data_IF_792200184927
#
_entry.id   IF_792200184927
#
_cell.length_a   1.000
_cell.length_b   1.000
_cell.length_c   1.000
_cell.angle_alpha   90.00
_cell.angle_beta   90.00
_cell.angle_gamma   90.00
#
_symmetry.space_group_name_H-M   'P 1'
#
loop_
_entity.id
_entity.type
_entity.pdbx_description
1 polymer ?
#
# COMPACT_ATOMS: atom_id res chain seq x y z
N UNK A 1 -10.78 8.12 -5.85
CA UNK A 1 -9.77 8.56 -5.01
C UNK A 1 -9.80 8.22 -3.99
N UNK A 2 -8.70 7.89 -3.52
CA UNK A 2 -8.45 7.22 -1.95
C UNK A 2 -7.78 8.77 -0.89
N UNK A 3 -8.85 8.65 0.15
CA UNK A 3 -8.82 9.72 1.10
C UNK A 3 -8.58 8.84 2.20
N UNK A 4 -7.47 9.32 3.07
CA UNK A 4 -7.12 9.15 4.39
C UNK A 4 -7.00 9.61 6.06
N UNK A 5 -8.60 10.16 6.13
CA UNK A 5 -8.60 11.15 6.98
C UNK A 5 -8.12 10.97 8.33
N UNK A 6 -8.37 9.68 9.04
CA UNK A 6 -8.06 9.17 9.77
C UNK A 6 -6.69 9.38 10.60
N UNK A 7 -5.65 8.96 9.43
CA UNK A 7 -4.25 9.22 9.21
C UNK A 7 -3.81 10.52 9.61
N UNK A 8 -4.22 11.72 8.50
CA UNK A 8 -4.40 12.94 8.81
C UNK A 8 -4.61 13.79 10.20
N UNK A 9 -5.60 12.98 10.94
CA UNK A 9 -5.88 13.36 12.07
C UNK A 9 -5.19 13.03 13.61
N UNK A 10 -4.70 11.57 13.18
CA UNK A 10 -3.54 11.70 13.67
C UNK A 10 -1.76 11.95 13.18
N UNK A 11 -1.75 12.47 12.37
CA UNK A 11 -0.51 13.42 12.42
C UNK A 11 0.06 14.12 13.73
N UNK A 12 1.21 13.26 13.56
CA UNK A 12 2.20 14.01 14.87
C UNK A 12 1.93 13.50 15.89
N UNK A 13 0.70 12.58 15.91
CA UNK A 13 0.59 11.74 17.36
C UNK A 13 1.26 10.57 17.13
N UNK A 14 1.74 10.20 18.57
CA UNK A 14 2.85 8.34 18.30
C UNK A 14 1.82 7.67 17.56
N UNK A 15 0.57 7.66 18.02
CA UNK A 15 -0.09 6.45 16.82
C UNK A 15 0.04 6.58 15.52
N UNK A 16 0.33 7.42 15.27
CA UNK A 16 0.15 8.20 13.10
C UNK A 16 0.52 6.30 12.24
N UNK A 17 1.69 6.06 12.34
CA UNK A 17 1.70 4.82 12.39
C UNK A 17 0.90 3.68 11.96
N UNK A 18 0.34 3.86 12.94
CA UNK A 18 -0.49 2.33 13.69
C UNK A 18 -1.84 2.70 12.72
N UNK A 19 -2.18 4.31 13.29
CA UNK A 19 -3.78 4.57 12.60
C UNK A 19 -3.67 4.54 10.81
N UNK A 20 -2.34 5.10 10.24
CA UNK A 20 -2.14 5.03 9.16
C UNK A 20 -2.28 3.68 8.41
N UNK A 21 -1.06 2.23 9.26
CA UNK A 21 -1.28 1.19 8.67
C UNK A 21 -3.08 0.70 8.36
N UNK A 22 -3.24 0.34 9.69
CA UNK A 22 -4.79 0.27 10.04
C UNK A 22 -6.24 0.60 8.59
N UNK A 23 -5.93 2.21 8.09
CA UNK A 23 -6.51 2.84 7.28
C UNK A 23 -5.97 2.36 5.82
N UNK A 24 -5.06 2.17 5.67
CA UNK A 24 -4.30 1.74 4.40
C UNK A 24 -4.94 0.16 4.15
N UNK A 25 -4.82 -0.52 5.36
CA UNK A 25 -5.20 -2.49 5.18
C UNK A 25 -6.42 -2.39 5.06
N UNK A 26 -7.31 -1.23 5.58
CA UNK A 26 -8.59 -1.15 5.29
C UNK A 26 -9.48 -0.52 3.81
N UNK A 27 -8.36 -0.12 3.27
CA UNK A 27 -9.17 0.61 2.06
C UNK A 27 -9.28 -1.01 0.61
N UNK A 28 -10.31 -1.01 0.13
CA UNK A 28 -10.74 -1.47 -0.90
C UNK A 28 -9.63 -1.87 -1.93
N UNK A 29 -10.20 -3.17 -2.25
CA UNK A 29 -9.19 -3.84 -3.38
C UNK A 29 -8.95 -3.46 -4.76
N UNK A 30 -7.68 -3.19 -4.98
CA UNK A 30 -7.62 -2.05 -6.05
C UNK A 30 -7.00 -0.81 -6.07
N UNK A 31 -7.32 -0.26 -4.41
CA UNK A 31 -6.83 1.20 -4.18
C UNK A 31 -5.61 1.80 -4.45
N UNK A 32 -4.68 0.71 -3.87
CA UNK A 32 -3.29 1.12 -3.77
C UNK A 32 -2.56 -0.09 -5.40
N UNK A 33 -1.93 0.86 -5.62
CA UNK A 33 -1.23 -0.01 -7.07
C UNK A 33 -0.28 -0.49 -7.17
N UNK A 34 -0.51 -1.89 -6.02
CA UNK A 34 0.56 -3.22 -6.07
C UNK A 34 0.54 -3.91 -7.29
N UNK A 35 -0.43 -4.04 -8.23
CA UNK A 35 0.45 -3.99 -10.12
C UNK A 35 1.48 -3.73 -10.47
N UNK A 36 1.60 -2.62 -10.41
CA UNK A 36 3.42 -2.02 -10.33
C UNK A 36 3.98 -2.63 -9.79
N UNK A 37 4.32 -3.64 -8.64
CA UNK A 37 4.96 -3.85 -8.06
C UNK A 37 5.23 -5.42 -8.10
N UNK A 38 4.56 -6.11 -9.18
CA UNK A 38 4.59 -7.15 -9.56
C UNK A 38 6.00 -7.58 -9.91
N UNK A 39 6.93 -8.93 -9.60
CA UNK A 39 7.51 -9.25 -9.92
C UNK A 39 7.68 -10.44 -10.61
N UNK A 40 6.77 -11.03 -11.08
CA UNK A 40 6.52 -12.62 -11.39
C UNK A 40 5.76 -13.16 -12.47
N UNK A 41 5.10 -11.22 -12.73
CA UNK A 41 3.71 -11.40 -13.87
C UNK A 41 2.31 -12.07 -13.56
N UNK A 42 2.43 -12.07 -12.27
CA UNK A 42 1.38 -12.87 -11.83
C UNK A 42 0.05 -11.92 -11.73
N UNK A 43 -0.80 -12.27 -10.81
CA UNK A 43 -1.77 -11.01 -10.30
C UNK A 43 -1.78 -11.14 -9.09
N UNK A 44 -2.09 -9.49 -8.28
CA UNK A 44 -1.88 -9.57 -7.01
C UNK A 44 -3.28 -9.87 -6.39
N UNK A 45 -2.89 -10.47 -5.36
CA UNK A 45 -4.16 -10.79 -4.32
C UNK A 45 -3.92 -9.89 -3.41
N UNK A 46 -5.15 -9.01 -3.28
CA UNK A 46 -4.99 -7.79 -2.16
C UNK A 46 -5.83 -7.65 -0.97
N UNK A 47 -6.68 -9.29 -1.05
CA UNK A 47 -7.61 -9.49 0.02
C UNK A 47 -6.79 -9.26 0.96
N UNK A 48 -5.72 -9.80 1.20
CA UNK A 48 -5.09 -10.08 2.89
C UNK A 48 -3.49 -9.27 2.39
N UNK A 49 -3.68 -8.23 1.85
CA UNK A 49 -2.19 -7.62 2.51
C UNK A 49 -1.78 -6.67 3.68
N UNK A 50 -0.46 -6.62 4.02
CA UNK A 50 -0.05 -6.09 4.92
C UNK A 50 0.73 -4.90 5.11
N UNK A 51 0.96 -3.60 5.84
CA UNK A 51 1.52 -2.26 5.08
C UNK A 51 2.58 -2.17 6.58
N UNK A 52 3.44 -1.72 5.63
CA UNK A 52 4.93 -0.98 7.31
C UNK A 52 5.00 0.30 6.29
N UNK A 53 5.25 1.50 7.60
CA UNK A 53 5.34 2.55 7.42
C UNK A 53 7.53 2.35 7.53
N UNK A 54 7.78 2.87 6.92
CA UNK A 54 9.40 2.73 6.36
C UNK A 54 9.96 4.01 6.88
N UNK A 55 9.37 5.32 6.35
CA UNK A 55 9.86 6.11 6.73
C UNK A 55 8.23 7.25 6.71
N UNK A 56 8.48 8.37 7.57
CA UNK A 56 7.75 9.73 7.10
C UNK A 56 8.34 10.78 7.31
N UNK A 57 7.66 11.82 6.29
CA UNK A 57 8.26 13.20 6.76
C UNK A 57 7.23 14.46 6.25
N UNK A 58 7.33 15.62 6.84
CA UNK A 58 6.40 16.59 6.52
C UNK A 58 7.00 17.39 5.27
N UNK A 59 6.15 17.70 4.31
CA UNK A 59 6.39 18.22 2.83
C UNK A 59 5.73 19.74 2.79
N UNK A 60 5.82 20.25 2.24
CA UNK A 60 5.16 21.77 2.24
C UNK A 60 3.42 21.31 1.71
N UNK A 61 2.60 21.30 2.88
CA UNK A 61 1.03 21.09 2.50
C UNK A 61 0.85 19.38 2.36
N UNK A 62 1.36 18.98 2.37
CA UNK A 62 1.98 17.35 2.50
C UNK A 62 2.54 16.49 3.46
N UNK A 63 1.94 15.42 3.32
CA UNK A 63 2.49 14.10 4.35
C UNK A 63 3.33 13.27 3.62
N UNK A 64 4.89 12.82 3.59
CA UNK A 64 4.94 12.20 3.31
C UNK A 64 5.65 10.71 3.53
N UNK A 65 4.81 9.88 2.83
CA UNK A 65 5.00 8.58 3.97
C UNK A 65 5.60 7.29 2.93
N UNK A 66 6.66 6.46 3.17
CA UNK A 66 7.33 5.49 2.97
C UNK A 66 6.52 4.46 3.36
N UNK A 67 6.32 3.41 2.36
CA UNK A 67 5.56 2.27 2.86
C UNK A 67 5.87 1.41 2.52
N UNK A 68 6.08 -0.10 2.90
CA UNK A 68 6.38 -1.37 2.61
C UNK A 68 5.49 -1.64 2.50
N UNK A 69 4.61 -2.64 1.38
CA UNK A 69 3.24 -3.28 1.27
C UNK A 69 4.13 -4.73 0.49
N UNK A 70 3.44 -5.84 1.50
CA UNK A 70 3.66 -7.26 1.49
C UNK A 70 1.96 -7.86 0.68
N UNK A 71 2.10 -8.56 -0.04
CA UNK A 71 1.06 -8.69 -0.68
C UNK A 71 1.27 -10.16 -0.85
N UNK A 72 -0.13 -11.16 -1.73
CA UNK A 72 0.51 -12.50 -2.52
C UNK A 72 0.17 -12.32 -3.67
N UNK A 73 1.19 -12.38 -4.71
CA UNK A 73 1.48 -12.86 -6.14
C UNK A 73 1.08 -14.13 -6.61
N UNK A 74 -0.72 -14.52 -7.08
CA UNK A 74 -0.97 -15.51 -7.61
C UNK A 74 -0.24 -15.49 -8.91
N UNK A 75 1.04 -16.23 -9.45
CA UNK A 75 1.21 -16.88 -10.57
C UNK A 75 0.94 -17.87 -11.49
N UNK A 76 0.47 -17.83 -12.13
CA UNK A 76 0.18 -19.18 -13.42
C UNK A 76 0.98 -19.57 -13.77
N UNK A 77 1.12 -20.95 -13.12
CA UNK A 77 1.67 -22.39 -13.68
C UNK A 77 1.61 -22.47 -15.26
N UNK A 78 2.97 -22.88 -15.78
CA UNK A 78 3.19 -22.94 -16.82
C UNK A 78 2.75 -24.70 -17.49
N UNK A 79 1.10 -24.37 -17.58
CA UNK A 79 0.77 -25.39 -18.40
C UNK A 79 0.90 -26.89 -18.41
N UNK A 80 0.96 -27.52 -16.88
CA UNK A 80 0.97 -28.92 -16.83
C UNK A 80 0.72 -29.18 -15.34
N UNK A 81 -0.51 -29.15 -15.06
CA UNK A 81 -0.92 -29.85 -13.92
C UNK A 81 -0.96 -29.08 -12.96
N UNK A 82 -1.97 -27.96 -12.43
CA UNK A 82 -2.73 -27.63 -11.89
C UNK A 82 -2.46 -27.52 -10.39
N UNK A 83 -1.77 -26.09 -9.80
CA UNK A 83 -2.53 -25.32 -8.92
C UNK A 83 -2.04 -23.87 -9.09
N UNK A 84 -2.50 -22.40 -8.73
CA UNK A 84 -1.94 -21.70 -8.93
C UNK A 84 -0.72 -21.27 -7.86
N UNK A 85 0.51 -20.84 -8.47
CA UNK A 85 1.34 -20.82 -7.21
C UNK A 85 1.21 -19.77 -6.89
N UNK A 86 1.03 -19.49 -5.26
CA UNK A 86 1.41 -18.00 -4.50
C UNK A 86 2.28 -18.04 -4.29
N UNK A 87 2.99 -16.74 -4.56
CA UNK A 87 4.16 -16.04 -4.26
C UNK A 87 4.05 -14.93 -3.36
N UNK A 88 4.89 -14.62 -2.47
CA UNK A 88 5.14 -13.71 -1.73
C UNK A 88 5.35 -12.13 -2.40
N UNK A 89 4.82 -11.09 -2.62
CA UNK A 89 5.23 -10.03 -3.17
C UNK A 89 5.48 -8.75 -2.21
N UNK A 90 6.58 -7.77 -2.54
CA UNK A 90 6.75 -6.58 -1.79
C UNK A 90 7.19 -5.74 -3.10
N UNK A 91 6.95 -4.77 -2.42
CA UNK A 91 6.93 -3.77 -2.78
C UNK A 91 6.90 -2.31 -1.91
N UNK A 92 7.65 -1.39 -2.52
CA UNK A 92 7.85 0.15 -1.37
C UNK A 92 7.05 1.46 -2.69
N UNK A 93 5.67 1.98 -1.89
CA UNK A 93 5.23 2.69 -2.33
C UNK A 93 5.45 4.24 -1.55
N UNK A 94 5.44 5.26 -2.33
CA UNK A 94 5.80 6.78 -1.75
C UNK A 94 4.25 7.05 -2.15
N UNK A 95 3.54 7.25 -0.72
CA UNK A 95 2.21 8.14 -0.07
C UNK A 95 2.42 9.27 -0.05
N UNK A 96 1.92 10.17 -0.89
CA UNK A 96 1.65 11.74 -0.08
C UNK A 96 0.18 11.88 0.18
N UNK A 97 -0.05 12.79 1.22
CA UNK A 97 -0.99 12.88 1.65
C UNK A 97 -1.19 14.15 1.82
N UNK A 98 -2.48 14.95 1.05
CA UNK A 98 -2.77 16.02 0.89
C UNK A 98 -2.95 17.17 2.68
N UNK A 99 -3.11 17.70 3.15
CA UNK A 99 -3.45 18.06 4.92
C UNK A 99 -4.37 18.86 4.79
N UNK A 100 -4.99 19.22 3.62
CA UNK A 100 -6.29 20.35 3.35
C UNK A 100 -6.90 19.06 3.17
N UNK A 101 -7.40 18.61 2.44
CA UNK A 101 -7.87 17.83 1.62
C UNK A 101 -8.13 16.07 1.90
N UNK A 102 -7.14 15.71 2.34
CA UNK A 102 -7.09 13.71 3.25
C UNK A 102 -6.42 13.31 2.48
N UNK A 103 -6.76 14.02 0.54
CA UNK A 103 -6.22 13.23 -0.60
C UNK A 103 -4.69 12.15 -0.66
N UNK A 104 -5.32 10.87 -0.60
CA UNK A 104 -3.90 10.08 -1.16
C UNK A 104 -3.53 9.83 -2.28
N UNK A 105 -2.17 10.16 -2.46
CA UNK A 105 -1.59 9.79 -4.11
C UNK A 105 -0.73 8.64 -3.52
N UNK A 106 -0.85 7.95 -4.50
CA UNK A 106 0.61 6.77 -4.42
C UNK A 106 1.59 6.47 -5.62
N UNK A 107 2.50 6.34 -5.63
CA UNK A 107 3.79 5.80 -6.79
C UNK A 107 4.40 4.65 -6.31
N UNK A 108 4.58 3.99 -6.79
CA UNK A 108 5.74 2.70 -6.98
C UNK A 108 7.20 3.58 -7.17
N UNK A 109 7.87 3.31 -6.06
CA UNK A 109 8.99 3.73 -6.15
C UNK A 109 10.09 2.46 -7.31
#
# INVERSE_FOLDING_TARGET
>A
MVTLPNALQAWGAERFSQILKAELESLSSGSLPLENGISQGGLVDDSNISVTVLNFSEAEGAIRVMLGVFFTEIVGGCSCGDDPLEANGYCELRLEIDKSTAEAGFKVV
#
